data_IF_780962036337
#
_entry.id   IF_780962036337
#
_cell.length_a   1.000
_cell.length_b   1.000
_cell.length_c   1.000
_cell.angle_alpha   90.00
_cell.angle_beta   90.00
_cell.angle_gamma   90.00
#
_symmetry.space_group_name_H-M   'P 1'
#
loop_
_entity.id
_entity.type
_entity.pdbx_description
1 polymer ?
#
# COMPACT_ATOMS: atom_id res chain seq x y z
N UNK A 1 -1.82 6.27 -4.86
CA UNK A 1 -2.76 4.51 -4.36
C UNK A 1 -3.43 5.25 -3.26
N UNK A 2 -4.06 4.64 -2.77
CA UNK A 2 -4.78 3.97 -1.94
C UNK A 2 -4.75 3.00 -1.00
N UNK A 3 -4.92 3.11 0.48
CA UNK A 3 -4.51 1.99 1.28
C UNK A 3 -5.28 2.20 2.91
N UNK A 4 -5.34 1.23 3.22
CA UNK A 4 -6.24 0.98 4.15
C UNK A 4 -5.46 0.61 5.53
N UNK A 5 -5.55 1.63 6.67
CA UNK A 5 -4.44 1.55 7.61
C UNK A 5 -4.82 0.57 8.77
N UNK A 6 -3.56 -0.30 8.68
CA UNK A 6 -3.65 -1.74 9.40
C UNK A 6 -3.19 -1.39 11.00
N UNK A 7 -3.01 -0.15 11.81
CA UNK A 7 -2.49 0.15 13.04
C UNK A 7 -2.84 1.37 13.09
N UNK A 8 -2.73 2.08 14.52
CA UNK A 8 -3.01 3.49 14.45
C UNK A 8 -1.42 4.02 14.54
N UNK A 9 -1.19 5.33 14.30
CA UNK A 9 0.00 6.26 14.53
C UNK A 9 0.75 5.57 15.38
N UNK A 10 0.13 5.57 16.66
CA UNK A 10 1.24 5.08 17.77
C UNK A 10 1.67 3.88 17.77
N UNK A 11 1.09 2.91 17.54
CA UNK A 11 1.28 1.38 17.31
C UNK A 11 2.45 1.13 16.14
N UNK A 12 2.07 2.14 15.37
CA UNK A 12 3.28 2.40 14.08
C UNK A 12 4.78 2.48 14.37
N UNK A 13 5.07 3.11 15.47
CA UNK A 13 6.24 3.98 15.67
C UNK A 13 7.15 2.58 16.33
N UNK A 14 6.95 1.56 17.27
CA UNK A 14 7.19 0.81 17.95
C UNK A 14 7.37 -0.66 17.09
N UNK A 15 6.58 -0.78 15.90
CA UNK A 15 6.52 -1.97 15.01
C UNK A 15 7.58 -2.69 14.64
N UNK A 16 8.02 -3.95 14.73
CA UNK A 16 9.33 -3.85 13.82
C UNK A 16 8.88 -3.77 12.24
N UNK A 17 10.25 -3.58 11.39
CA UNK A 17 9.93 -3.01 10.00
C UNK A 17 9.47 -4.27 9.16
N UNK A 18 9.64 -4.97 9.03
CA UNK A 18 9.06 -5.66 8.48
C UNK A 18 7.42 -6.04 8.57
N UNK A 19 6.67 -5.16 9.56
CA UNK A 19 5.09 -5.48 9.81
C UNK A 19 4.27 -4.63 8.83
N UNK A 20 3.26 -5.13 8.40
CA UNK A 20 2.48 -4.62 7.75
C UNK A 20 1.87 -2.52 8.65
N UNK A 21 1.61 -2.37 7.70
CA UNK A 21 0.95 -1.02 8.45
C UNK A 21 0.11 -0.48 7.51
N UNK A 22 0.20 -0.31 6.43
CA UNK A 22 -1.21 -0.06 5.51
C UNK A 22 -1.44 -1.46 4.49
N UNK A 23 -2.47 -1.90 4.24
CA UNK A 23 -3.29 -2.62 3.06
C UNK A 23 -2.73 -1.68 1.96
N UNK A 24 -2.80 -2.44 0.57
CA UNK A 24 -2.57 -2.06 -0.32
C UNK A 24 -4.18 -2.15 -1.15
N UNK A 25 -4.32 -1.17 -1.90
CA UNK A 25 -5.80 -0.90 -2.30
C UNK A 25 -5.89 -0.56 -3.61
N UNK A 26 -4.62 0.50 -3.84
CA UNK A 26 -4.65 0.73 -5.36
C UNK A 26 -3.41 1.57 -5.46
N UNK A 27 -2.78 1.10 -6.14
CA UNK A 27 -1.72 2.19 -6.98
C UNK A 27 -1.11 2.41 -8.81
N UNK A 28 -0.87 3.47 -8.33
CA UNK A 28 -0.31 4.31 -9.89
C UNK A 28 0.19 3.64 -11.00
N UNK A 29 1.14 2.42 -10.23
CA UNK A 29 1.96 1.53 -10.96
C UNK A 29 0.99 0.40 -11.89
N UNK A 30 0.05 0.18 -10.82
CA UNK A 30 -0.76 -1.07 -11.61
C UNK A 30 -1.66 0.01 -12.70
N UNK A 31 -2.11 0.65 -12.79
CA UNK A 31 -2.88 1.89 -13.74
C UNK A 31 -2.04 2.18 -14.78
N UNK A 32 -0.14 2.56 -14.61
CA UNK A 32 0.33 2.28 -15.70
C UNK A 32 1.02 1.28 -16.49
N UNK A 33 0.85 0.19 -15.55
CA UNK A 33 0.77 -1.31 -16.33
C UNK A 33 -0.44 -2.06 -16.61
N UNK A 34 -1.56 -1.97 -16.34
CA UNK A 34 -2.62 -1.81 -17.32
C UNK A 34 -2.98 -1.19 -18.62
N UNK A 35 -2.08 -0.34 -18.75
CA UNK A 35 -1.97 0.38 -20.26
C UNK A 35 -1.27 -0.10 -20.95
N UNK A 36 -0.10 -0.61 -20.52
CA UNK A 36 0.47 -1.38 -21.14
C UNK A 36 0.52 -3.14 -22.22
N UNK A 37 -0.82 -3.23 -21.20
CA UNK A 37 -1.05 -4.87 -21.49
C UNK A 37 -2.16 -4.57 -22.73
N UNK A 38 -3.21 -3.28 -22.48
CA UNK A 38 -4.16 -3.29 -23.14
C UNK A 38 -4.07 -3.11 -25.25
N UNK A 39 -2.98 -3.07 -25.12
CA UNK A 39 -2.68 -2.65 -26.85
C UNK A 39 -2.29 -4.06 -27.45
#
# INVERSE_FOLDING_TARGET
GFGVTARSTVDTRKIDPTSIIVFHQADVGEYLRDEDTLF
#
